data_IF_209148271823
#
_entry.id   IF_209148271823
#
_cell.length_a   1.000
_cell.length_b   1.000
_cell.length_c   1.000
_cell.angle_alpha   90.00
_cell.angle_beta   90.00
_cell.angle_gamma   90.00
#
_symmetry.space_group_name_H-M   'P 1'
#
loop_
_entity.id
_entity.type
_entity.pdbx_description
1 polymer ?
#
# COMPACT_ATOMS: atom_id res chain seq x y z
N UNK A 1 -23.95 30.60 -3.85
CA UNK A 1 -22.91 30.85 -3.52
C UNK A 1 -21.43 30.96 -4.96
N UNK A 2 -20.88 31.67 -4.91
CA UNK A 2 -20.30 31.87 -6.27
C UNK A 2 -19.01 31.60 -5.80
N UNK A 3 -18.26 30.71 -7.14
CA UNK A 3 -17.09 30.64 -7.50
C UNK A 3 -16.16 31.53 -8.03
N UNK A 4 -15.69 32.51 -7.02
CA UNK A 4 -15.08 33.37 -8.20
C UNK A 4 -13.58 33.67 -8.66
N UNK A 5 -13.35 32.57 -9.46
CA UNK A 5 -11.92 32.34 -9.93
C UNK A 5 -11.90 34.24 -10.53
N UNK A 6 -11.37 35.01 -10.22
CA UNK A 6 -10.89 36.49 -10.31
C UNK A 6 -10.14 36.54 -11.36
N UNK A 7 -9.63 35.66 -12.04
CA UNK A 7 -8.01 35.17 -13.28
C UNK A 7 -8.40 34.37 -14.10
N UNK A 8 -8.84 34.93 -15.31
CA UNK A 8 -9.57 34.30 -16.72
C UNK A 8 -8.34 32.76 -17.08
N UNK A 9 -9.48 31.98 -17.35
CA UNK A 9 -10.45 32.26 -18.04
C UNK A 9 -11.98 31.67 -18.27
N UNK A 10 -12.45 31.71 -17.23
CA UNK A 10 -13.97 31.77 -16.92
C UNK A 10 -14.36 32.27 -15.24
N UNK A 11 -15.59 32.85 -15.18
CA UNK A 11 -15.80 33.22 -13.92
C UNK A 11 -17.38 32.46 -13.99
N UNK A 12 -17.62 31.71 -12.58
CA UNK A 12 -19.19 31.15 -12.35
C UNK A 12 -19.62 31.99 -11.25
N UNK A 13 -21.00 32.18 -11.42
CA UNK A 13 -21.74 32.97 -10.72
C UNK A 13 -23.19 32.84 -10.99
N UNK A 14 -24.44 32.52 -10.19
CA UNK A 14 -25.33 32.37 -9.97
C UNK A 14 -26.24 31.04 -10.67
N UNK A 15 -25.32 30.20 -11.06
CA UNK A 15 -25.15 28.82 -11.91
C UNK A 15 -25.19 29.52 -13.68
N UNK A 16 -24.48 30.49 -13.72
CA UNK A 16 -23.70 31.47 -15.43
C UNK A 16 -22.55 30.80 -15.12
N UNK A 17 -21.62 30.45 -16.37
CA UNK A 17 -20.58 30.42 -16.76
C UNK A 17 -20.90 31.54 -17.68
N UNK A 18 -19.41 32.66 -17.55
CA UNK A 18 -19.11 33.64 -18.42
C UNK A 18 -17.57 33.19 -18.80
N UNK A 19 -17.22 33.23 -20.48
CA UNK A 19 -16.20 32.98 -20.90
C UNK A 19 -15.66 34.14 -21.62
N UNK A 20 -14.24 34.22 -21.59
CA UNK A 20 -13.55 35.46 -21.95
C UNK A 20 -13.83 35.41 -23.21
N UNK A 21 -14.63 36.54 -24.37
CA UNK A 21 -15.30 36.56 -25.37
C UNK A 21 -16.35 36.37 -25.48
N UNK A 22 -17.57 37.10 -24.64
CA UNK A 22 -19.19 37.12 -24.93
C UNK A 22 -20.33 35.71 -24.64
N UNK A 23 -19.69 34.57 -24.06
CA UNK A 23 -20.80 33.43 -24.19
C UNK A 23 -20.78 33.51 -22.53
N UNK A 24 -22.28 34.14 -21.85
CA UNK A 24 -22.68 33.89 -21.24
C UNK A 24 -23.30 32.47 -20.92
N UNK A 25 -23.11 30.99 -20.49
CA UNK A 25 -23.68 30.05 -20.80
C UNK A 25 -24.40 29.95 -19.74
N UNK A 26 -25.79 29.38 -19.56
CA UNK A 26 -26.47 28.70 -18.11
C UNK A 26 -26.17 27.13 -17.91
N UNK A 27 -25.49 27.28 -16.57
CA UNK A 27 -25.05 25.75 -16.30
C UNK A 27 -26.34 24.80 -17.65
N UNK A 28 -27.32 24.76 -16.75
CA UNK A 28 -28.19 23.41 -17.51
C UNK A 28 -28.66 23.66 -19.03
N UNK A 29 -27.78 25.06 -19.58
CA UNK A 29 -27.67 24.65 -21.12
C UNK A 29 -26.74 24.43 -21.81
N UNK A 30 -25.56 23.69 -21.20
CA UNK A 30 -24.18 23.01 -21.23
C UNK A 30 -23.96 21.73 -21.58
N UNK A 31 -23.26 21.30 -22.00
CA UNK A 31 -23.12 19.53 -21.69
C UNK A 31 -21.38 19.98 -21.77
N UNK A 32 -21.18 19.38 -20.70
CA UNK A 32 -19.24 19.26 -20.10
C UNK A 32 -18.61 17.94 -20.46
N UNK A 33 -17.55 17.76 -20.99
CA UNK A 33 -16.60 17.10 -21.22
C UNK A 33 -15.95 16.74 -20.31
N UNK A 34 -15.84 15.63 -19.33
CA UNK A 34 -14.79 14.92 -18.54
C UNK A 34 -14.03 14.04 -19.81
N UNK A 35 -12.63 14.31 -19.80
CA UNK A 35 -12.12 13.53 -20.79
C UNK A 35 -10.75 13.33 -20.02
N UNK A 36 -10.39 12.08 -19.25
CA UNK A 36 -9.02 11.20 -18.19
C UNK A 36 -8.53 10.35 -18.95
N UNK A 37 -7.02 9.99 -19.22
CA UNK A 37 -6.20 9.43 -20.44
C UNK A 37 -6.90 8.95 -21.49
N UNK A 38 -7.86 9.79 -22.22
CA UNK A 38 -8.00 9.79 -23.43
C UNK A 38 -9.63 9.20 -23.44
N UNK A 39 -10.05 8.75 -22.32
CA UNK A 39 -11.84 8.38 -22.21
C UNK A 39 -12.60 9.52 -21.59
N UNK A 40 -13.23 9.37 -22.60
CA UNK A 40 -14.53 10.66 -22.63
C UNK A 40 -15.67 10.59 -22.26
N UNK A 41 -16.43 11.48 -21.12
CA UNK A 41 -17.38 11.15 -20.20
C UNK A 41 -18.18 12.82 -20.71
N UNK A 42 -19.55 12.51 -21.42
CA UNK A 42 -20.17 13.74 -21.22
C UNK A 42 -21.49 13.78 -20.59
N UNK A 43 -21.43 14.86 -19.95
CA UNK A 43 -22.39 15.12 -18.42
C UNK A 43 -22.99 16.82 -18.56
N UNK A 44 -24.17 16.69 -18.22
CA UNK A 44 -25.33 18.05 -17.73
C UNK A 44 -24.77 18.93 -16.60
N UNK A 45 -24.76 20.17 -16.98
CA UNK A 45 -24.01 20.85 -15.33
C UNK A 45 -22.24 20.76 -15.64
N UNK A 46 -21.66 22.32 -14.84
CA UNK A 46 -20.38 22.20 -14.99
C UNK A 46 -19.87 21.89 -13.78
N UNK A 47 -20.51 22.58 -12.53
CA UNK A 47 -20.13 22.05 -11.14
C UNK A 47 -20.16 21.29 -10.75
N UNK A 48 -21.35 20.65 -10.86
CA UNK A 48 -21.22 18.97 -10.86
C UNK A 48 -20.35 18.44 -10.97
N UNK A 49 -20.02 18.37 -12.39
CA UNK A 49 -19.22 17.41 -13.06
C UNK A 49 -17.44 17.94 -13.00
N UNK A 50 -17.61 19.19 -12.15
CA UNK A 50 -16.51 19.94 -11.77
C UNK A 50 -15.99 18.51 -10.74
N UNK A 51 -16.82 19.02 -9.86
CA UNK A 51 -16.43 18.42 -8.76
C UNK A 51 -16.15 16.63 -8.65
N UNK A 52 -16.98 16.28 -9.50
CA UNK A 52 -16.99 14.85 -9.69
C UNK A 52 -15.71 14.68 -10.42
N UNK A 53 -15.43 14.98 -11.33
CA UNK A 53 -14.07 14.92 -12.28
C UNK A 53 -13.05 14.57 -11.37
N UNK A 54 -12.98 16.30 -10.31
CA UNK A 54 -11.92 16.28 -9.44
C UNK A 54 -11.78 15.11 -8.41
N UNK A 55 -13.02 14.76 -8.19
CA UNK A 55 -13.18 13.59 -7.36
C UNK A 55 -12.52 12.32 -7.77
N UNK A 56 -12.86 11.83 -8.60
CA UNK A 56 -12.41 10.76 -9.58
C UNK A 56 -10.81 10.62 -9.63
N UNK A 57 -10.32 12.27 -9.97
CA UNK A 57 -9.14 12.32 -10.30
C UNK A 57 -7.88 12.15 -8.53
N UNK A 58 -8.91 12.12 -7.80
CA UNK A 58 -8.50 12.12 -6.25
C UNK A 58 -8.27 10.73 -5.96
N UNK A 59 -9.39 9.98 -6.07
CA UNK A 59 -9.48 8.26 -6.15
C UNK A 59 -8.54 7.67 -6.94
N UNK A 60 -8.92 7.71 -8.35
CA UNK A 60 -8.05 6.99 -9.23
C UNK A 60 -6.45 7.56 -10.11
N UNK A 61 -5.55 6.92 -10.53
CA UNK A 61 -4.72 7.09 -10.72
C UNK A 61 -5.10 7.31 -12.55
N UNK A 62 -3.99 8.48 -12.91
CA UNK A 62 -4.38 9.14 -14.55
C UNK A 62 -3.01 9.87 -14.86
N UNK A 63 -2.74 10.36 -15.98
CA UNK A 63 -1.57 11.35 -16.50
C UNK A 63 -2.15 12.50 -16.56
N UNK A 64 -3.77 12.82 -17.13
CA UNK A 64 -4.03 14.30 -17.54
C UNK A 64 -5.24 14.34 -17.30
N UNK A 65 -5.68 14.79 -17.15
CA UNK A 65 -7.88 14.78 -17.15
C UNK A 65 -8.02 16.51 -17.05
N UNK A 66 -8.94 16.75 -18.64
CA UNK A 66 -9.71 18.02 -18.85
C UNK A 66 -10.85 17.40 -18.50
N UNK A 67 -11.47 19.05 -18.18
CA UNK A 67 -12.66 19.58 -18.20
C UNK A 67 -12.88 20.52 -19.33
N UNK A 68 -13.84 20.41 -20.08
CA UNK A 68 -14.43 20.93 -21.37
C UNK A 68 -15.47 21.41 -21.24
N UNK A 69 -16.32 22.59 -21.74
CA UNK A 69 -17.65 22.85 -21.77
C UNK A 69 -17.89 22.65 -23.70
N UNK A 70 -18.68 22.04 -24.22
CA UNK A 70 -19.61 21.69 -25.37
C UNK A 70 -20.67 22.77 -25.50
N UNK A 71 -20.14 23.56 -26.26
CA UNK A 71 -21.00 24.83 -27.06
C UNK A 71 -21.51 24.80 -28.52
N UNK A 72 -22.59 23.76 -28.78
CA UNK A 72 -22.78 23.25 -30.11
C UNK A 72 -21.65 22.02 -30.54
N UNK A 73 -21.10 22.68 -31.52
CA UNK A 73 -20.31 21.55 -32.40
C UNK A 73 -18.48 22.39 -31.69
N UNK A 74 -18.64 23.13 -30.95
CA UNK A 74 -17.13 23.92 -30.12
C UNK A 74 -16.90 23.23 -28.82
N UNK A 75 -15.63 22.54 -28.59
CA UNK A 75 -14.85 22.41 -27.36
C UNK A 75 -13.59 23.48 -26.84
N UNK A 76 -14.12 23.59 -25.56
CA UNK A 76 -13.57 24.85 -25.11
C UNK A 76 -13.12 24.09 -23.81
N UNK A 77 -11.71 23.58 -23.83
CA UNK A 77 -11.13 23.22 -22.85
C UNK A 77 -10.94 24.53 -21.21
N UNK A 78 -11.71 24.26 -20.07
CA UNK A 78 -11.65 24.97 -19.27
C UNK A 78 -10.54 24.79 -18.58
N UNK A 79 -10.79 23.45 -17.29
CA UNK A 79 -9.75 22.60 -16.81
C UNK A 79 -8.45 21.71 -17.08
N UNK A 80 -7.62 21.64 -16.92
CA UNK A 80 -6.83 20.56 -16.66
C UNK A 80 -6.56 20.55 -15.35
N UNK A 81 -6.32 19.19 -14.89
CA UNK A 81 -6.26 18.39 -13.69
C UNK A 81 -4.75 17.72 -13.75
N UNK A 82 -3.77 17.67 -13.04
CA UNK A 82 -2.36 17.27 -12.90
C UNK A 82 -2.14 16.41 -11.91
N UNK A 83 -0.85 15.65 -11.83
CA UNK A 83 -0.73 14.72 -10.86
C UNK A 83 0.51 15.69 -10.10
N UNK A 84 0.75 16.08 -9.18
CA UNK A 84 1.80 17.14 -8.39
C UNK A 84 3.28 16.36 -7.48
N UNK A 85 3.77 16.94 -6.92
CA UNK A 85 4.47 16.36 -6.06
C UNK A 85 3.74 16.06 -4.35
N UNK A 86 4.49 14.94 -3.71
CA UNK A 86 4.03 14.69 -2.61
C UNK A 86 2.21 14.33 -2.77
N UNK A 87 2.16 14.07 -3.40
CA UNK A 87 0.52 13.47 -3.73
C UNK A 87 -0.45 14.81 -3.92
N UNK A 88 -0.42 15.42 -4.70
CA UNK A 88 -0.84 16.47 -5.04
C UNK A 88 -1.78 16.60 -6.11
N UNK A 89 -2.61 17.03 -6.04
CA UNK A 89 -3.22 17.48 -7.49
C UNK A 89 -3.39 18.96 -8.05
N UNK A 90 -2.81 19.46 -9.04
CA UNK A 90 -2.64 20.38 -9.48
C UNK A 90 -3.92 20.82 -10.87
N UNK A 91 -4.92 21.59 -9.66
CA UNK A 91 -6.19 22.19 -11.12
C UNK A 91 -5.39 23.18 -11.53
N UNK A 92 -5.67 23.34 -13.04
CA UNK A 92 -4.68 24.23 -13.96
C UNK A 92 -5.54 24.96 -14.48
N UNK A 93 -5.72 26.15 -15.05
CA UNK A 93 -5.99 26.85 -16.38
C UNK A 93 -5.40 27.71 -17.11
N UNK A 94 -5.11 27.38 -18.52
CA UNK A 94 -3.71 27.89 -19.35
C UNK A 94 -2.70 27.87 -18.44
N UNK A 95 -2.04 26.74 -17.96
CA UNK A 95 -0.83 26.31 -17.68
C UNK A 95 -0.96 26.90 -16.16
N UNK A 96 -1.59 28.06 -15.96
CA UNK A 96 -1.73 28.51 -14.42
C UNK A 96 -2.41 27.58 -13.47
N UNK A 97 -1.52 26.80 -12.08
CA UNK A 97 -2.35 26.44 -10.81
C UNK A 97 -3.11 27.32 -10.26
N UNK A 98 -4.39 27.26 -10.27
CA UNK A 98 -5.32 27.73 -9.63
C UNK A 98 -5.71 27.19 -8.31
N UNK A 99 -5.43 25.98 -7.96
CA UNK A 99 -5.99 25.35 -7.10
C UNK A 99 -4.83 24.23 -6.85
N UNK A 100 -4.03 23.68 -5.42
CA UNK A 100 -3.71 22.93 -5.10
C UNK A 100 -4.08 21.46 -3.98
N UNK A 101 -4.75 20.40 -4.28
CA UNK A 101 -5.40 19.43 -3.84
C UNK A 101 -4.70 18.05 -3.82
N UNK A 102 -5.10 18.43 -2.15
CA UNK A 102 -4.23 17.16 -1.62
C UNK A 102 -5.40 15.47 -1.56
N UNK A 103 -4.63 14.73 -2.83
CA UNK A 103 -5.09 13.44 -2.46
C UNK A 103 -6.16 12.57 -1.34
N UNK A 104 -5.15 12.27 -0.80
CA UNK A 104 -5.82 11.99 0.31
C UNK A 104 -6.57 12.77 1.56
N UNK A 105 -6.15 13.65 2.01
CA UNK A 105 -6.53 14.85 2.69
C UNK A 105 -7.58 15.73 1.86
N UNK A 106 -7.92 15.63 0.81
CA UNK A 106 -8.70 16.72 0.33
C UNK A 106 -8.83 17.79 0.95
N UNK A 107 -8.14 18.44 1.65
CA UNK A 107 -7.02 19.80 1.33
C UNK A 107 -7.01 20.54 0.44
N UNK A 108 -8.31 21.91 -0.04
CA UNK A 108 -8.05 22.34 -1.46
C UNK A 108 -7.14 23.60 -0.37
N UNK A 109 -6.21 24.27 -1.53
CA UNK A 109 -5.86 25.63 -1.09
C UNK A 109 -5.90 26.17 -2.08
N UNK A 110 -6.00 27.40 -2.56
CA UNK A 110 -6.02 28.20 -3.48
C UNK A 110 -4.34 28.75 -4.53
N UNK A 111 -4.32 29.38 -5.11
CA UNK A 111 -3.17 30.06 -5.62
C UNK A 111 -2.33 30.78 -4.70
N UNK A 112 -2.93 31.58 -3.61
CA UNK A 112 -2.22 32.38 -2.44
C UNK A 112 -1.84 31.25 -1.37
N UNK A 113 -2.61 29.86 -1.33
CA UNK A 113 -2.13 29.26 -0.48
C UNK A 113 -3.18 29.10 0.77
N UNK A 114 -4.59 29.73 0.58
CA UNK A 114 -5.71 29.90 1.71
C UNK A 114 -6.18 28.73 1.24
N UNK A 115 -7.16 28.30 2.42
CA UNK A 115 -7.54 27.32 2.76
C UNK A 115 -9.15 27.42 2.08
N UNK A 116 -9.32 26.85 1.36
CA UNK A 116 -10.51 26.81 0.99
C UNK A 116 -11.56 25.41 1.47
N UNK A 117 -12.41 25.69 2.38
CA UNK A 117 -12.82 24.86 3.34
C UNK A 117 -14.22 24.76 2.78
N UNK A 118 -14.89 25.15 1.75
CA UNK A 118 -16.82 24.58 1.29
C UNK A 118 -16.05 23.76 0.29
N UNK A 119 -15.19 24.10 -0.90
CA UNK A 119 -14.63 23.47 -1.81
C UNK A 119 -14.03 21.76 -1.00
N UNK A 120 -13.53 21.65 -0.42
CA UNK A 120 -12.51 20.88 0.12
C UNK A 120 -13.48 19.89 0.81
N UNK A 121 -14.56 20.37 1.15
CA UNK A 121 -15.88 19.30 1.64
C UNK A 121 -16.34 19.20 0.35
N UNK A 122 -17.26 19.73 -0.27
CA UNK A 122 -17.80 19.43 -1.46
C UNK A 122 -17.10 18.00 -2.00
N UNK A 123 -15.27 18.39 -2.37
CA UNK A 123 -14.66 17.52 -3.08
C UNK A 123 -14.14 16.10 -2.09
N UNK A 124 -14.59 16.34 -0.84
CA UNK A 124 -14.07 15.23 0.22
C UNK A 124 -15.65 14.06 -0.19
N UNK A 125 -16.89 14.93 0.29
CA UNK A 125 -18.06 13.98 -0.41
C UNK A 125 -18.25 13.13 -1.48
N UNK A 126 -17.59 13.77 -2.48
CA UNK A 126 -17.76 13.14 -3.60
C UNK A 126 -16.75 12.48 -3.99
N UNK A 127 -15.70 12.44 -3.06
CA UNK A 127 -14.92 11.38 -3.38
C UNK A 127 -14.87 10.35 -2.02
N UNK A 128 -15.42 10.59 -1.27
CA UNK A 128 -15.58 9.34 -0.37
C UNK A 128 -17.00 8.65 -0.39
N UNK A 129 -18.02 9.24 -1.70
CA UNK A 129 -18.78 8.22 -2.21
C UNK A 129 -18.32 7.59 -3.19
N UNK A 130 -17.56 8.04 -4.24
CA UNK A 130 -16.88 6.99 -5.14
C UNK A 130 -16.19 6.25 -4.51
N UNK A 131 -15.32 6.22 -3.40
CA UNK A 131 -14.90 5.28 -2.59
C UNK A 131 -15.44 3.85 -2.45
N UNK A 132 -16.48 4.85 -1.65
CA UNK A 132 -17.78 3.74 -1.07
C UNK A 132 -18.68 3.01 -2.16
N UNK A 133 -19.14 3.56 -3.13
CA UNK A 133 -19.63 2.81 -4.45
C UNK A 133 -18.30 1.55 -4.65
N UNK A 134 -17.07 2.14 -4.97
CA UNK A 134 -15.91 1.18 -5.47
C UNK A 134 -16.00 -0.21 -4.38
N UNK A 135 -16.13 0.20 -2.79
CA UNK A 135 -16.43 -0.75 -1.55
C UNK A 135 -17.71 -1.61 -1.74
N UNK A 136 -18.89 -1.09 -2.28
CA UNK A 136 -20.35 -1.96 -2.51
C UNK A 136 -20.31 -3.12 -4.24
N UNK A 137 -19.29 -2.69 -4.96
CA UNK A 137 -18.94 -3.37 -5.85
C UNK A 137 -18.39 -5.06 -4.96
N UNK A 138 -18.77 -5.44 -5.03
CA UNK A 138 -18.59 -7.18 -4.16
C UNK A 138 -17.05 -7.41 -4.72
N UNK A 139 -16.32 -7.97 -3.24
CA UNK A 139 -15.06 -7.84 -3.27
C UNK A 139 -14.74 -8.99 -4.69
N UNK A 140 -14.23 -8.28 -5.75
CA UNK A 140 -13.85 -8.85 -6.84
C UNK A 140 -12.69 -9.85 -6.65
N UNK A 141 -13.02 -11.08 -6.68
CA UNK A 141 -12.22 -12.49 -6.10
C UNK A 141 -10.82 -12.31 -6.63
N UNK A 142 -9.64 -12.30 -6.01
CA UNK A 142 -8.57 -11.82 -6.56
C UNK A 142 -8.08 -12.59 -7.12
N UNK A 143 -8.01 -14.18 -7.12
CA UNK A 143 -7.96 -14.99 -7.84
C UNK A 143 -8.34 -15.26 -9.08
N UNK A 144 -9.64 -14.45 -9.42
CA UNK A 144 -10.27 -14.70 -10.84
C UNK A 144 -9.40 -13.37 -11.55
N UNK A 145 -9.14 -12.38 -10.91
CA UNK A 145 -8.51 -11.04 -11.63
C UNK A 145 -7.28 -11.87 -11.78
N UNK A 146 -6.17 -12.14 -11.25
CA UNK A 146 -5.06 -12.22 -11.56
C UNK A 146 -5.00 -14.04 -12.56
N UNK A 147 -5.84 -14.80 -12.32
CA UNK A 147 -5.10 -16.16 -12.73
C UNK A 147 -5.37 -15.99 -14.44
N UNK A 148 -5.41 -14.74 -15.22
CA UNK A 148 -4.77 -14.02 -16.41
C UNK A 148 -3.40 -14.40 -16.63
N UNK A 149 -3.07 -13.71 -15.60
CA UNK A 149 -1.37 -12.92 -15.46
C UNK A 149 -0.56 -13.38 -14.15
N UNK A 150 -0.84 -14.58 -13.28
CA UNK A 150 0.09 -15.27 -12.94
C UNK A 150 -0.68 -16.71 -12.79
N UNK A 151 0.22 -17.56 -12.97
CA UNK A 151 -0.01 -19.27 -12.28
C UNK A 151 0.50 -19.02 -11.38
N UNK A 152 -0.96 -19.61 -10.38
CA UNK A 152 -0.94 -20.05 -9.48
C UNK A 152 -0.72 -21.50 -9.02
N UNK A 153 -0.08 -22.18 -9.93
CA UNK A 153 0.27 -23.71 -9.57
C UNK A 153 1.84 -23.41 -9.49
N UNK A 154 2.46 -22.18 -9.40
CA UNK A 154 3.93 -21.89 -8.69
C UNK A 154 3.73 -22.23 -7.57
N UNK A 155 3.21 -21.87 -6.61
CA UNK A 155 3.03 -21.65 -5.48
C UNK A 155 2.66 -22.86 -4.51
N UNK A 156 1.84 -23.66 -5.53
CA UNK A 156 1.57 -24.76 -4.98
C UNK A 156 2.03 -25.90 -4.23
N UNK A 157 3.69 -25.87 -4.80
CA UNK A 157 4.57 -26.72 -4.10
C UNK A 157 5.39 -26.35 -2.68
N UNK A 158 4.91 -24.80 -2.15
CA UNK A 158 5.24 -24.29 -1.31
C UNK A 158 4.45 -24.12 -0.51
N UNK A 159 2.78 -23.79 -0.79
CA UNK A 159 1.90 -22.91 0.19
C UNK A 159 0.32 -24.57 -0.21
N UNK A 160 -0.34 -24.93 0.81
CA UNK A 160 -1.65 -25.81 0.60
C UNK A 160 -2.57 -24.64 0.54
N UNK A 161 -2.99 -23.74 1.55
CA UNK A 161 -4.30 -22.98 1.13
C UNK A 161 -3.53 -21.75 1.11
N UNK A 162 -4.29 -20.89 0.04
CA UNK A 162 -3.42 -19.14 0.20
C UNK A 162 -5.03 -18.28 -0.20
N UNK A 163 -5.42 -16.77 0.56
CA UNK A 163 -6.15 -16.39 -0.10
C UNK A 163 -5.48 -14.77 0.06
N UNK A 164 -6.06 -13.83 -0.78
CA UNK A 164 -5.65 -12.65 -1.53
C UNK A 164 -7.09 -11.67 -0.99
N UNK A 165 -6.63 -10.88 0.18
CA UNK A 165 -7.43 -9.83 0.23
C UNK A 165 -7.89 -8.69 -0.80
N UNK A 166 -8.58 -8.68 -0.91
CA UNK A 166 -9.01 -7.42 -2.65
C UNK A 166 -7.82 -6.22 -2.66
N UNK A 167 -6.71 -6.12 -3.60
CA UNK A 167 -6.24 -5.48 -3.88
C UNK A 167 -5.74 -4.96 -5.06
N UNK A 168 -5.22 -4.04 -5.10
CA UNK A 168 -4.46 -3.10 -7.02
C UNK A 168 -4.10 -4.59 -7.84
N UNK A 169 -4.26 -4.80 -8.95
CA UNK A 169 -3.98 -6.48 -9.27
C UNK A 169 -2.00 -6.32 -9.49
N UNK A 170 -1.72 -5.27 -9.41
CA UNK A 170 -0.64 -4.50 -9.89
C UNK A 170 0.31 -5.18 -8.54
N UNK A 171 -0.34 -4.83 -7.41
CA UNK A 171 0.70 -5.24 -5.84
C UNK A 171 0.45 -6.59 -5.89
N UNK A 172 -0.64 -7.36 -6.00
CA UNK A 172 -1.06 -8.72 -6.08
C UNK A 172 0.16 -9.24 -6.70
N UNK A 173 0.06 -9.33 -7.64
CA UNK A 173 1.18 -9.55 -8.45
C UNK A 173 2.75 -9.28 -7.82
N UNK A 174 3.10 -8.29 -7.49
CA UNK A 174 4.48 -8.03 -7.18
C UNK A 174 4.64 -8.95 -6.00
N UNK A 175 3.45 -8.51 -5.33
CA UNK A 175 3.34 -9.53 -3.60
C UNK A 175 3.96 -11.12 -4.26
N UNK A 176 3.12 -11.66 -5.04
CA UNK A 176 3.14 -12.69 -5.75
C UNK A 176 4.35 -13.35 -5.80
N UNK A 177 4.92 -12.82 -6.65
CA UNK A 177 6.56 -12.74 -6.98
C UNK A 177 7.49 -12.64 -6.21
N UNK A 178 7.21 -11.82 -5.03
CA UNK A 178 7.93 -11.97 -4.20
C UNK A 178 8.13 -12.92 -3.32
N UNK A 179 6.89 -13.73 -3.11
CA UNK A 179 6.51 -14.92 -2.04
C UNK A 179 7.21 -15.73 -2.85
N UNK A 180 6.74 -16.23 -4.11
CA UNK A 180 7.03 -17.20 -5.06
C UNK A 180 9.01 -17.17 -4.64
N UNK A 181 9.29 -16.30 -5.06
CA UNK A 181 10.94 -15.99 -4.69
C UNK A 181 11.44 -16.33 -3.70
N UNK A 182 11.03 -15.98 -2.70
CA UNK A 182 11.34 -16.73 -1.12
C UNK A 182 11.19 -18.04 -0.86
N UNK A 183 9.87 -18.62 -1.66
CA UNK A 183 10.09 -19.84 -1.17
C UNK A 183 10.66 -20.94 -1.64
N UNK A 184 11.04 -20.75 -3.41
CA UNK A 184 12.17 -21.28 -4.29
C UNK A 184 13.44 -20.98 -3.08
N UNK A 185 13.72 -20.06 -2.62
CA UNK A 185 14.96 -20.00 -2.18
C UNK A 185 15.17 -20.73 -0.91
N UNK A 186 14.07 -20.19 -0.17
CA UNK A 186 13.98 -21.25 1.17
C UNK A 186 14.14 -22.73 0.49
N UNK A 187 13.19 -23.56 0.03
CA UNK A 187 13.46 -24.77 -0.26
C UNK A 187 14.17 -25.42 -1.32
N UNK A 188 15.51 -24.48 -1.78
CA UNK A 188 17.05 -24.93 -2.65
C UNK A 188 18.06 -24.51 -1.05
N UNK A 189 17.73 -23.85 -0.26
CA UNK A 189 18.85 -23.16 0.59
C UNK A 189 18.20 -24.48 1.93
N UNK A 190 17.36 -24.43 2.40
CA UNK A 190 16.97 -24.98 3.79
C UNK A 190 16.58 -26.96 3.11
N UNK A 191 17.45 -27.90 3.97
CA UNK A 191 17.25 -29.77 3.96
C UNK A 191 15.74 -29.34 4.00
N UNK A 192 15.30 -28.68 5.25
CA UNK A 192 14.06 -29.37 5.89
C UNK A 192 13.39 -28.04 5.77
N UNK A 193 12.49 -27.59 4.62
CA UNK A 193 11.27 -26.90 3.94
C UNK A 193 10.40 -27.49 4.53
N UNK A 194 9.46 -26.58 5.29
CA UNK A 194 8.26 -26.61 6.07
C UNK A 194 7.15 -26.07 5.05
N UNK A 195 6.16 -27.25 4.14
CA UNK A 195 4.85 -26.57 3.71
C UNK A 195 4.43 -25.25 4.37
N UNK A 196 3.88 -24.39 3.91
CA UNK A 196 3.08 -23.35 4.33
C UNK A 196 1.87 -23.85 4.57
N UNK A 197 1.47 -23.93 5.88
CA UNK A 197 -0.24 -24.63 5.80
C UNK A 197 -1.32 -23.51 5.32
N UNK A 198 -1.46 -22.52 5.43
CA UNK A 198 -1.68 -21.35 4.84
C UNK A 198 -1.15 -19.81 4.85
N UNK A 199 -1.68 -18.89 3.64
CA UNK A 199 -1.23 -17.86 3.93
C UNK A 199 -2.33 -16.92 3.41
N UNK A 200 -2.38 -15.73 4.14
CA UNK A 200 -3.37 -14.59 4.14
C UNK A 200 -2.74 -13.10 3.67
N UNK A 201 -2.55 -12.36 2.45
CA UNK A 201 -2.29 -11.52 1.40
C UNK A 201 -3.20 -10.44 2.15
N UNK A 202 -2.72 -9.29 2.62
CA UNK A 202 -4.00 -8.38 2.69
C UNK A 202 -3.14 -6.70 1.78
N UNK A 203 -3.99 -6.01 1.75
CA UNK A 203 -3.59 -4.56 1.34
C UNK A 203 -3.57 -3.67 2.96
N UNK A 204 -2.36 -2.86 2.71
CA UNK A 204 -2.10 -2.15 4.06
C UNK A 204 -3.31 -1.25 4.29
N UNK A 205 -3.16 -0.80 5.73
CA UNK A 205 -2.63 -0.46 7.14
C UNK A 205 -3.30 -1.19 8.30
N UNK A 206 -2.71 -1.73 9.52
CA UNK A 206 -2.38 -0.60 10.61
C UNK A 206 -0.85 -1.92 11.04
N UNK A 207 0.10 -1.10 11.33
CA UNK A 207 1.01 -1.49 12.32
C UNK A 207 2.08 -2.45 12.43
N UNK A 208 1.75 -3.76 11.62
CA UNK A 208 2.81 -4.72 11.42
C UNK A 208 3.12 -4.84 10.05
N UNK A 209 4.11 -6.07 10.05
CA UNK A 209 4.31 -6.06 8.34
C UNK A 209 3.65 -7.61 8.31
N UNK A 210 3.76 -8.73 8.93
CA UNK A 210 2.68 -9.85 9.56
C UNK A 210 2.89 -10.34 10.47
N UNK A 211 1.49 -11.04 10.76
CA UNK A 211 1.78 -11.91 11.86
C UNK A 211 1.92 -13.45 11.25
N UNK A 212 1.99 -14.24 12.60
CA UNK A 212 1.66 -15.56 12.12
C UNK A 212 0.93 -16.10 13.23
N UNK A 213 -0.23 -16.44 12.87
CA UNK A 213 -0.99 -17.38 14.00
C UNK A 213 -0.95 -18.63 14.23
N UNK A 214 -0.45 -19.16 15.20
CA UNK A 214 0.12 -20.30 15.72
C UNK A 214 -1.39 -21.51 16.05
N UNK A 215 -2.68 -21.17 15.78
CA UNK A 215 -3.89 -22.19 16.25
C UNK A 215 -3.84 -22.64 14.62
N UNK A 216 -4.03 -21.27 13.79
CA UNK A 216 -3.92 -22.17 12.38
C UNK A 216 -3.22 -22.50 11.32
N UNK A 217 -2.10 -21.90 11.58
CA UNK A 217 -0.41 -21.95 11.01
C UNK A 217 -0.68 -20.91 10.30
N UNK A 218 -1.03 -20.00 10.00
CA UNK A 218 -1.33 -18.91 9.10
C UNK A 218 -0.40 -17.85 9.05
N UNK A 219 0.56 -17.93 8.30
CA UNK A 219 1.55 -16.45 8.18
C UNK A 219 0.63 -15.53 7.18
N UNK A 220 0.38 -14.18 7.88
CA UNK A 220 -0.34 -13.25 7.44
C UNK A 220 0.72 -12.23 6.89
N UNK A 221 0.91 -11.56 5.88
CA UNK A 221 1.15 -10.36 5.24
C UNK A 221 0.43 -9.14 4.82
N UNK A 222 0.70 -8.18 5.12
CA UNK A 222 0.43 -6.43 4.67
C UNK A 222 1.37 -6.58 3.74
N UNK A 223 0.86 -6.01 2.64
CA UNK A 223 1.48 -5.21 1.41
C UNK A 223 2.31 -3.97 1.48
N UNK A 224 3.21 -3.62 1.18
CA UNK A 224 4.13 -2.49 1.39
C UNK A 224 4.78 -2.01 0.45
N UNK A 225 4.16 -1.23 -0.48
CA UNK A 225 4.35 -0.66 -1.63
C UNK A 225 5.93 -0.09 -1.70
N UNK A 226 6.53 -0.48 -3.25
CA UNK A 226 7.65 -0.17 -3.41
C UNK A 226 8.84 -0.71 -2.03
N UNK A 227 8.45 -1.44 -1.47
CA UNK A 227 10.07 -2.09 -0.10
C UNK A 227 9.53 -3.29 -0.66
N UNK A 228 10.20 -4.19 -1.31
CA UNK A 228 10.35 -5.58 -1.15
C UNK A 228 11.54 -6.31 -0.27
N UNK A 229 12.17 -5.60 0.01
CA UNK A 229 13.43 -5.71 1.59
C UNK A 229 12.00 -6.13 2.69
N UNK A 230 11.28 -5.02 2.81
CA UNK A 230 10.60 -4.92 4.02
C UNK A 230 9.56 -6.17 4.18
N UNK A 231 8.95 -6.47 2.71
CA UNK A 231 7.74 -7.73 2.68
C UNK A 231 8.96 -8.74 2.82
N UNK A 232 10.41 -9.10 2.14
CA UNK A 232 11.18 -10.26 2.54
C UNK A 232 11.30 -11.07 3.56
N UNK A 233 11.51 -9.59 4.30
CA UNK A 233 12.14 -10.14 5.91
C UNK A 233 10.61 -10.14 6.83
N UNK A 234 9.21 -9.64 6.51
CA UNK A 234 8.40 -10.10 7.04
C UNK A 234 7.91 -11.31 6.77
N UNK A 235 7.78 -12.06 5.22
CA UNK A 235 7.79 -13.32 4.87
C UNK A 235 8.66 -14.31 5.73
N UNK A 236 10.13 -14.17 6.24
CA UNK A 236 10.98 -15.04 6.86
C UNK A 236 10.89 -14.84 8.29
N UNK A 237 10.36 -13.65 8.75
CA UNK A 237 9.85 -13.63 10.44
C UNK A 237 8.86 -14.74 10.60
N UNK A 238 7.89 -14.50 9.92
CA UNK A 238 6.61 -15.46 10.47
C UNK A 238 6.98 -17.04 9.99
N UNK A 239 7.57 -17.12 8.89
CA UNK A 239 8.33 -18.47 8.47
C UNK A 239 9.52 -18.76 9.57
N UNK A 240 10.06 -18.35 10.05
CA UNK A 240 10.70 -18.71 11.26
C UNK A 240 9.97 -18.97 12.68
N UNK A 241 9.01 -18.46 12.68
CA UNK A 241 7.23 -18.94 13.68
C UNK A 241 7.23 -20.33 13.28
N UNK A 242 6.81 -20.28 11.87
CA UNK A 242 6.49 -21.67 11.35
C UNK A 242 7.31 -22.89 11.79
N UNK A 243 8.87 -22.49 11.20
CA UNK A 243 9.55 -24.00 11.28
C UNK A 243 9.60 -23.96 12.90
N UNK A 244 9.85 -22.97 13.72
CA UNK A 244 9.97 -23.39 15.45
C UNK A 244 8.45 -24.18 15.72
N UNK A 245 7.26 -23.94 15.41
CA UNK A 245 6.53 -24.72 15.80
C UNK A 245 6.20 -26.15 15.45
N UNK A 246 6.45 -26.61 14.27
CA UNK A 246 7.29 -27.58 13.58
C UNK A 246 8.29 -28.28 14.44
N UNK A 247 9.36 -27.87 14.59
CA UNK A 247 10.48 -28.45 15.07
C UNK A 247 10.24 -28.52 16.49
N UNK A 248 10.13 -27.46 17.29
CA UNK A 248 10.03 -27.66 19.05
C UNK A 248 9.78 -28.94 19.74
N UNK A 249 9.49 -30.08 19.13
CA UNK A 249 8.14 -31.06 19.69
C UNK A 249 9.65 -32.03 19.66
N UNK A 250 10.61 -32.00 18.44
CA UNK A 250 12.35 -32.63 18.20
C UNK A 250 13.03 -32.60 19.75
N UNK A 251 13.48 -33.51 20.45
CA UNK A 251 14.54 -33.27 21.60
C UNK A 251 15.40 -32.77 21.40
N UNK A 252 16.03 -32.93 20.11
CA UNK A 252 17.67 -32.39 19.72
C UNK A 252 17.43 -31.08 19.35
N UNK A 253 16.10 -30.55 18.74
CA UNK A 253 15.93 -28.94 17.95
C UNK A 253 15.91 -28.12 19.39
N UNK A 254 15.00 -28.87 19.96
CA UNK A 254 14.66 -28.00 21.48
C UNK A 254 15.51 -28.17 22.13
N UNK A 255 16.54 -28.81 22.38
CA UNK A 255 17.74 -28.85 23.13
C UNK A 255 18.39 -27.39 22.68
N UNK A 256 18.87 -27.64 21.06
CA UNK A 256 19.77 -26.42 20.63
C UNK A 256 19.45 -25.52 20.57
N UNK A 257 17.45 -25.39 20.10
CA UNK A 257 16.86 -24.06 20.23
C UNK A 257 17.04 -23.39 21.66
N UNK A 258 17.35 -23.83 22.86
CA UNK A 258 17.50 -22.93 24.41
C UNK A 258 18.70 -23.11 24.51
N UNK A 259 19.81 -23.88 24.06
CA UNK A 259 20.85 -23.27 23.92
C UNK A 259 21.69 -22.27 23.34
N UNK A 260 20.86 -21.85 21.94
CA UNK A 260 21.31 -21.15 21.44
C UNK A 260 20.38 -19.39 21.63
N UNK A 261 19.56 -19.47 22.40
CA UNK A 261 18.76 -18.71 23.07
C UNK A 261 19.74 -18.21 24.74
N UNK A 262 20.44 -19.38 25.04
CA UNK A 262 20.79 -18.73 26.22
C UNK A 262 22.46 -18.11 25.77
N UNK A 263 22.95 -18.67 24.93
CA UNK A 263 24.00 -18.28 24.09
C UNK A 263 23.71 -16.46 23.59
N UNK A 264 22.66 -16.11 23.08
CA UNK A 264 21.99 -14.32 22.96
C UNK A 264 21.93 -13.93 24.16
N UNK A 265 21.90 -14.63 24.95
CA UNK A 265 21.19 -13.88 25.90
C UNK A 265 22.21 -12.96 26.11
N UNK A 266 23.58 -12.64 26.11
CA UNK A 266 24.46 -12.23 26.83
C UNK A 266 25.02 -11.02 25.12
N UNK A 267 24.09 -11.34 24.18
CA UNK A 267 24.17 -10.82 22.68
C UNK A 267 23.96 -9.19 22.94
N UNK A 268 24.56 -8.04 22.46
CA UNK A 268 24.51 -6.81 21.85
C UNK A 268 23.00 -6.38 21.89
N UNK A 269 22.03 -7.10 20.59
CA UNK A 269 20.91 -6.86 20.40
C UNK A 269 20.03 -7.39 21.35
N UNK A 270 20.00 -8.39 22.48
CA UNK A 270 19.24 -8.41 23.38
C UNK A 270 19.60 -7.66 24.54
N UNK A 271 20.59 -7.05 24.86
CA UNK A 271 20.92 -6.67 26.00
C UNK A 271 20.87 -5.15 25.54
N UNK A 272 20.20 -4.25 24.42
CA UNK A 272 19.71 -2.92 24.26
C UNK A 272 18.10 -3.46 24.19
N UNK A 273 17.64 -4.65 23.89
CA UNK A 273 16.03 -4.22 24.12
C UNK A 273 15.62 -4.65 25.58
N UNK A 274 16.60 -5.33 26.44
CA UNK A 274 16.81 -5.84 27.84
C UNK A 274 16.76 -3.95 28.59
N UNK A 275 17.35 -3.60 28.53
CA UNK A 275 17.66 -2.58 28.84
C UNK A 275 17.35 -0.58 28.40
N UNK A 276 16.04 -1.14 27.55
CA UNK A 276 15.31 -0.50 26.65
C UNK A 276 14.67 0.53 27.73
N UNK A 277 14.74 1.03 28.37
CA UNK A 277 12.92 1.81 29.14
C UNK A 277 11.87 2.36 28.93
N UNK A 278 12.25 3.14 27.54
CA UNK A 278 10.86 3.35 27.12
C UNK A 278 10.35 2.49 26.03
N UNK A 279 10.26 1.47 26.04
CA UNK A 279 9.44 0.17 25.62
C UNK A 279 8.80 -0.12 26.89
N UNK A 280 7.55 0.01 26.49
CA UNK A 280 6.94 -0.94 27.60
C UNK A 280 7.14 -2.46 27.97
N UNK A 281 7.12 -2.46 29.09
CA UNK A 281 7.60 -3.76 30.00
C UNK A 281 7.12 -5.24 28.86
N UNK A 282 5.46 -5.19 28.68
CA UNK A 282 5.52 -6.10 28.28
C UNK A 282 5.45 -6.55 26.82
N UNK A 283 6.33 -5.45 25.98
CA UNK A 283 6.39 -5.33 24.55
C UNK A 283 8.16 -6.13 24.52
N UNK A 284 8.91 -5.25 25.58
CA UNK A 284 9.97 -6.13 26.02
C UNK A 284 9.95 -7.47 26.37
N UNK A 285 9.15 -7.56 27.07
CA UNK A 285 9.16 -9.46 27.02
C UNK A 285 8.68 -10.14 25.84
N UNK A 286 7.89 -9.74 25.35
CA UNK A 286 7.34 -10.69 23.91
C UNK A 286 8.52 -10.38 22.87
N UNK A 287 9.30 -8.97 22.80
CA UNK A 287 10.37 -9.56 22.16
C UNK A 287 11.91 -10.35 22.59
N UNK A 288 11.82 -10.44 23.62
CA UNK A 288 12.69 -11.27 24.55
C UNK A 288 12.63 -12.62 24.50
N UNK A 289 10.90 -13.33 24.00
CA UNK A 289 10.94 -14.57 23.83
C UNK A 289 11.47 -15.37 23.06
N UNK A 290 11.82 -16.70 23.27
CA UNK A 290 12.57 -17.40 22.55
C UNK A 290 11.99 -17.47 21.08
N UNK A 291 10.72 -17.74 20.91
CA UNK A 291 9.79 -17.71 19.78
C UNK A 291 10.22 -16.40 19.09
N UNK A 292 10.04 -15.00 19.27
CA UNK A 292 10.61 -14.02 18.87
C UNK A 292 11.97 -14.25 18.30
N UNK A 293 13.01 -14.30 19.16
CA UNK A 293 14.06 -14.24 19.07
C UNK A 293 14.13 -15.22 17.86
N UNK A 294 14.36 -16.75 18.18
CA UNK A 294 14.28 -17.57 16.97
C UNK A 294 13.72 -16.74 15.29
N UNK A 295 12.85 -16.61 15.77
CA UNK A 295 11.86 -16.31 14.40
C UNK A 295 13.01 -14.70 13.70
N UNK A 296 13.22 -13.62 14.23
CA UNK A 296 14.61 -12.21 14.30
C UNK A 296 15.81 -13.07 14.15
N UNK A 297 16.32 -14.07 14.26
CA UNK A 297 17.38 -15.09 13.88
C UNK A 297 17.43 -14.95 12.29
N UNK A 298 16.64 -16.20 12.04
CA UNK A 298 16.19 -16.92 10.92
C UNK A 298 15.45 -15.82 10.27
N UNK A 299 15.38 -14.80 9.92
CA UNK A 299 14.59 -13.44 9.25
C UNK A 299 16.20 -12.77 8.71
N UNK A 300 17.08 -12.57 9.96
CA UNK A 300 18.22 -12.39 9.47
C UNK A 300 19.11 -12.99 8.62
N UNK A 301 19.00 -14.32 8.78
CA UNK A 301 19.91 -15.24 8.18
C UNK A 301 19.62 -15.44 7.09
N UNK A 302 18.32 -16.09 6.63
CA UNK A 302 17.46 -15.99 5.64
C UNK A 302 17.81 -14.40 4.46
N UNK A 303 17.42 -13.53 4.91
CA UNK A 303 17.72 -12.42 4.53
C UNK A 303 19.05 -12.11 3.67
N UNK A 304 20.16 -12.40 4.57
CA UNK A 304 21.23 -12.53 4.28
C UNK A 304 21.60 -13.35 3.16
N UNK A 305 21.42 -14.42 3.33
CA UNK A 305 21.61 -15.51 2.50
C UNK A 305 21.11 -16.00 1.22
N UNK A 306 19.77 -14.98 0.99
CA UNK A 306 19.14 -14.43 -0.04
C UNK A 306 19.63 -13.50 -0.97
N UNK A 307 20.02 -12.40 0.07
CA UNK A 307 20.16 -11.06 -0.74
C UNK A 307 21.33 -10.46 -0.65
N UNK A 308 22.43 -10.53 0.20
CA UNK A 308 23.54 -10.05 0.74
C UNK A 308 23.30 -9.10 1.44
N UNK A 309 22.63 -8.63 1.92
CA UNK A 309 22.23 -7.37 2.86
C UNK A 309 21.98 -7.86 3.82
N UNK A 310 21.88 -7.04 5.24
CA UNK A 310 21.33 -7.01 6.93
C UNK A 310 20.01 -6.35 6.24
N UNK A 311 19.56 -6.69 7.69
CA UNK A 311 18.23 -6.01 7.72
C UNK A 311 18.49 -4.84 8.44
N UNK A 312 17.96 -3.27 8.46
CA UNK A 312 17.96 -1.94 8.60
C UNK A 312 16.99 -2.11 9.91
N UNK A 313 15.82 -2.61 10.07
CA UNK A 313 14.77 -2.73 11.46
C UNK A 313 15.28 -2.64 12.75
N UNK A 314 14.71 -2.20 13.08
CA UNK A 314 15.12 -2.06 14.80
C UNK A 314 15.09 -3.36 15.32
N UNK A 315 16.35 -3.15 16.71
CA UNK A 315 16.78 -4.63 17.26
C UNK A 315 16.84 -5.59 16.07
N UNK A 316 16.93 -5.07 15.00
CA UNK A 316 17.55 -6.78 13.75
C UNK A 316 18.95 -7.24 14.42
N UNK A 317 19.15 -8.22 14.51
CA UNK A 317 20.17 -9.09 14.61
C UNK A 317 21.33 -8.51 13.94
N UNK A 318 22.44 -8.51 14.54
CA UNK A 318 23.96 -7.96 13.63
C UNK A 318 24.54 -9.20 12.72
N UNK A 319 25.44 -9.34 12.11
CA UNK A 319 25.80 -10.75 11.02
C UNK A 319 26.57 -11.31 12.13
N UNK A 320 27.32 -10.61 13.13
CA UNK A 320 27.47 -12.12 13.74
C UNK A 320 26.65 -12.89 14.90
N UNK A 321 25.77 -12.17 15.35
CA UNK A 321 24.66 -12.65 15.86
C UNK A 321 23.79 -14.16 14.72
N UNK A 322 23.11 -13.01 14.43
CA UNK A 322 22.45 -14.38 13.09
C UNK A 322 23.61 -15.19 12.54
N UNK A 323 24.51 -15.45 12.03
CA UNK A 323 25.21 -16.54 11.97
C UNK A 323 25.29 -17.50 13.09
N UNK A 324 25.34 -17.42 14.45
CA UNK A 324 25.14 -18.26 14.89
C UNK A 324 23.68 -19.36 14.64
N UNK A 325 22.90 -18.76 14.21
CA UNK A 325 21.72 -19.79 13.37
C UNK A 325 22.15 -20.83 12.45
N UNK A 326 23.28 -20.34 11.68
CA UNK A 326 23.99 -21.31 11.17
C UNK A 326 24.27 -22.58 11.56
N UNK A 327 24.95 -22.41 12.67
CA UNK A 327 25.51 -23.47 13.64
C UNK A 327 24.36 -24.38 14.09
N UNK A 328 22.77 -24.06 14.07
CA UNK A 328 21.91 -24.38 14.59
C UNK A 328 21.63 -25.72 13.66
N UNK A 329 21.98 -25.74 12.18
CA UNK A 329 21.73 -26.54 11.59
C UNK A 329 22.81 -27.45 10.76
N UNK A 330 24.18 -27.12 11.31
CA UNK A 330 25.21 -28.09 11.06
C UNK A 330 25.56 -28.47 12.61
N UNK A 331 25.17 -29.94 12.75
CA UNK A 331 25.61 -30.70 13.62
C UNK A 331 24.80 -31.74 13.64
#
# INVERSE_FOLDING_TARGET
>A
MGFNVKTTPFSYENSIISLPQQHTIEESACATLLTIDGNATKMTGFLTTLIEGIAQCCVFPFTKATIAIQLFDTLIPVITLLPGRANKLLLQIDQQTLYTIGRTSFVIRDAQHNHDAAFSTEVEHAACALKQQQKNEAPKDMPTILQQYYDFSRLTPFITTWSIAYMPREKALNFLTIIEDCCIFLSASFKTFVKIPSLTLHSGLKGANGFFDTATQTIGLYYKYDRPAQMKLAFFHEYGHLIDLHQKHDEVYAYKRQQLYEQLQASETLQQISSNTQLPEDYRKYLLSIEEVLARLFEGYAFYKMTGNVSTKEFAFTLPEFLLYEEFFTN
#
